data_IF_944942582652
#
_entry.id   IF_944942582652
#
_cell.length_a   1.000
_cell.length_b   1.000
_cell.length_c   1.000
_cell.angle_alpha   90.00
_cell.angle_beta   90.00
_cell.angle_gamma   90.00
#
_symmetry.space_group_name_H-M   'P 1'
#
loop_
_entity.id
_entity.type
_entity.pdbx_description
1 polymer ?
#
# COMPACT_ATOMS: atom_id res chain seq x y z
N UNK A 1 16.63 -1.22 -8.46
CA UNK A 1 16.81 0.07 -7.99
C UNK A 1 16.08 0.62 -7.52
N UNK A 2 16.77 0.81 -5.93
CA UNK A 2 15.85 1.43 -4.84
C UNK A 2 14.84 2.70 -5.49
N UNK A 3 13.49 2.92 -4.90
CA UNK A 3 13.20 3.97 -5.19
C UNK A 3 12.56 4.66 -3.69
N UNK A 4 12.79 6.23 -3.08
CA UNK A 4 12.33 6.39 -2.36
C UNK A 4 10.97 7.39 -2.46
N UNK A 5 9.68 7.39 -2.21
CA UNK A 5 8.47 8.06 -2.55
C UNK A 5 8.28 8.54 -1.20
N UNK A 6 7.54 10.13 -1.52
CA UNK A 6 6.79 10.53 0.06
C UNK A 6 5.26 10.21 -0.70
N UNK A 7 4.22 9.41 -0.13
CA UNK A 7 3.19 9.37 -0.47
C UNK A 7 2.13 10.05 0.66
N UNK A 8 1.33 10.79 -0.63
CA UNK A 8 -0.07 11.54 0.18
C UNK A 8 -1.02 10.84 -0.09
N UNK A 9 -1.92 10.46 1.25
CA UNK A 9 -2.78 9.35 0.84
C UNK A 9 -3.82 9.97 2.45
N UNK A 10 -5.44 9.85 2.01
CA UNK A 10 -5.93 9.68 2.88
C UNK A 10 -6.77 7.74 2.61
N UNK A 11 -7.11 7.29 3.93
CA UNK A 11 -7.77 5.83 4.48
C UNK A 11 -8.66 5.97 4.90
N UNK A 12 -9.62 5.19 4.43
CA UNK A 12 -10.75 5.07 5.34
C UNK A 12 -11.04 3.64 5.49
N UNK A 13 -11.58 3.15 6.76
CA UNK A 13 -12.04 2.09 6.99
C UNK A 13 -13.70 2.16 6.32
N UNK A 14 -14.11 0.96 5.77
CA UNK A 14 -15.29 1.11 5.41
C UNK A 14 -16.14 0.06 5.57
N UNK A 15 -17.34 -0.43 5.60
CA UNK A 15 -18.64 -1.46 6.29
C UNK A 15 -18.65 -2.24 4.81
N UNK A 16 -18.84 -3.62 4.86
CA UNK A 16 -18.71 -4.45 3.91
C UNK A 16 -19.79 -4.64 2.51
N UNK A 17 -20.74 -3.21 3.49
CA UNK A 17 -21.48 -2.86 2.40
C UNK A 17 -21.64 -1.42 2.10
N UNK A 18 -20.97 -0.96 2.23
CA UNK A 18 -20.17 0.19 1.80
C UNK A 18 -20.48 0.86 -0.14
N UNK A 19 -21.19 1.77 -0.43
CA UNK A 19 -21.44 1.75 -1.73
C UNK A 19 -20.22 3.19 -2.49
N UNK A 20 -19.32 3.04 -2.89
CA UNK A 20 -18.15 3.90 -3.16
C UNK A 20 -18.99 4.88 -3.99
N UNK A 21 -19.13 6.25 -3.74
CA UNK A 21 -19.94 7.31 -4.37
C UNK A 21 -19.10 7.18 -5.60
N UNK A 22 -20.20 7.99 -7.05
CA UNK A 22 -20.12 8.14 -7.96
C UNK A 22 -18.43 9.43 -7.78
N UNK A 23 -17.16 8.61 -8.39
CA UNK A 23 -15.97 9.24 -8.76
C UNK A 23 -16.06 10.21 -9.84
N UNK A 24 -16.91 9.97 -11.24
CA UNK A 24 -16.93 11.36 -11.79
C UNK A 24 -17.10 12.64 -11.67
N UNK A 25 -17.64 13.05 -10.25
CA UNK A 25 -17.52 14.40 -10.16
C UNK A 25 -15.96 15.09 -9.80
N UNK A 26 -15.19 13.72 -9.44
CA UNK A 26 -13.81 14.38 -9.13
C UNK A 26 -12.64 14.30 -10.57
N UNK A 27 -13.28 14.11 -11.20
CA UNK A 27 -12.88 14.28 -12.97
C UNK A 27 -12.94 15.27 -13.47
N UNK A 28 -11.46 16.06 -13.23
CA UNK A 28 -10.69 17.48 -14.41
C UNK A 28 -11.45 17.54 -15.52
N UNK A 29 -11.70 18.49 -15.78
CA UNK A 29 -12.78 19.15 -17.41
C UNK A 29 -11.79 18.08 -18.24
N UNK A 30 -12.04 17.42 -19.42
CA UNK A 30 -11.08 17.06 -19.82
C UNK A 30 -10.46 15.62 -19.87
N UNK A 31 -10.96 15.49 -19.03
CA UNK A 31 -10.16 14.22 -18.15
C UNK A 31 -10.91 12.67 -18.44
N UNK A 32 -10.09 11.78 -17.46
CA UNK A 32 -10.75 10.79 -17.57
C UNK A 32 -10.70 10.21 -16.27
N UNK A 33 -11.54 9.07 -16.51
CA UNK A 33 -11.78 7.97 -15.05
C UNK A 33 -11.56 6.13 -15.79
N UNK A 34 -10.59 5.27 -15.50
CA UNK A 34 -10.38 4.03 -15.82
C UNK A 34 -10.29 3.65 -14.57
N UNK A 35 -11.19 2.38 -14.68
CA UNK A 35 -10.95 0.89 -13.41
C UNK A 35 -10.70 0.03 -14.01
N UNK A 36 -9.79 -0.69 -12.95
CA UNK A 36 -9.17 -2.24 -13.24
C UNK A 36 -9.62 -2.78 -12.07
N UNK A 37 -9.62 -3.71 -12.17
CA UNK A 37 -9.25 -4.97 -10.66
C UNK A 37 -8.19 -6.14 -11.07
N UNK A 38 -7.36 -6.53 -9.80
CA UNK A 38 -6.40 -6.92 -9.56
C UNK A 38 -6.62 -7.45 -8.31
N UNK A 39 -6.04 -8.92 -7.77
CA UNK A 39 -5.96 -9.76 -7.04
C UNK A 39 -4.26 -9.79 -6.25
N UNK A 40 -4.03 -8.81 -5.18
CA UNK A 40 -2.83 -9.02 -4.37
C UNK A 40 -2.29 -9.42 -3.45
N UNK A 41 -1.07 -9.82 -3.33
CA UNK A 41 -0.65 -11.25 -2.65
C UNK A 41 0.64 -10.30 -1.43
N UNK A 42 0.28 -10.04 -0.39
CA UNK A 42 1.11 -9.21 0.54
C UNK A 42 1.74 -9.99 2.02
N UNK A 43 3.03 -10.74 1.70
CA UNK A 43 3.69 -10.86 3.02
C UNK A 43 3.76 -10.35 3.95
N UNK A 44 3.94 -10.40 5.22
CA UNK A 44 4.14 -9.42 6.03
C UNK A 44 5.26 -9.63 6.86
N UNK A 45 6.28 -8.98 7.01
CA UNK A 45 7.08 -9.68 7.63
C UNK A 45 7.95 -8.38 9.18
N UNK A 46 8.24 -9.15 9.87
CA UNK A 46 8.41 -8.27 11.35
C UNK A 46 8.99 -8.95 12.24
N UNK A 47 9.43 -8.69 13.67
CA UNK A 47 10.74 -9.57 14.38
C UNK A 47 9.29 -10.20 15.07
N UNK A 48 10.01 -10.98 16.28
CA UNK A 48 8.90 -12.25 17.06
C UNK A 48 8.25 -11.16 17.70
N UNK A 49 9.15 -10.12 17.91
CA UNK A 49 8.60 -8.99 19.60
C UNK A 49 7.55 -8.24 18.53
N UNK A 50 7.40 -7.85 17.47
CA UNK A 50 6.64 -6.90 16.93
C UNK A 50 7.59 -5.53 16.73
N UNK A 51 8.55 -5.66 16.76
CA UNK A 51 8.93 -4.04 16.90
C UNK A 51 8.85 -3.21 15.56
N UNK A 52 8.92 -3.80 14.37
CA UNK A 52 8.68 -3.15 13.06
C UNK A 52 7.39 -2.96 13.34
N UNK A 53 5.97 -3.28 13.93
CA UNK A 53 4.77 -2.63 13.77
C UNK A 53 4.68 -1.67 15.66
N UNK A 54 5.01 -2.24 16.53
CA UNK A 54 5.53 -0.85 17.77
C UNK A 54 6.17 0.22 17.78
N UNK A 55 6.74 0.56 15.94
CA UNK A 55 7.21 1.58 15.62
C UNK A 55 6.73 2.22 14.64
N UNK A 56 5.34 1.92 13.80
CA UNK A 56 4.52 2.04 12.83
C UNK A 56 5.23 2.18 11.75
N UNK A 57 6.11 0.93 11.86
CA UNK A 57 7.17 0.43 10.31
C UNK A 57 6.14 -0.30 9.86
N UNK A 58 6.10 -0.79 8.49
CA UNK A 58 5.60 -1.78 8.05
C UNK A 58 6.61 -2.39 6.52
N UNK A 59 7.03 -3.72 6.73
CA UNK A 59 8.16 -4.22 6.09
C UNK A 59 6.70 -5.44 5.24
N UNK A 60 6.30 -5.53 3.69
CA UNK A 60 5.79 -6.53 2.90
C UNK A 60 6.56 -6.58 1.88
N UNK A 61 6.34 -7.96 1.26
CA UNK A 61 6.80 -8.28 0.23
C UNK A 61 5.42 -8.44 -0.77
N UNK A 62 5.49 -7.76 -2.06
CA UNK A 62 3.83 -8.04 -2.60
C UNK A 62 4.29 -8.75 -3.92
N UNK A 63 3.55 -9.54 -4.37
CA UNK A 63 3.17 -10.02 -5.76
C UNK A 63 1.39 -9.69 -6.28
N UNK A 64 1.17 -9.37 -7.65
CA UNK A 64 0.16 -10.01 -8.31
C UNK A 64 -0.05 -8.29 -9.34
N UNK A 65 0.47 -7.25 -8.83
CA UNK A 65 0.21 -6.54 -9.93
C UNK A 65 1.74 -5.86 -10.33
N UNK A 66 1.54 -4.70 -11.27
CA UNK A 66 2.55 -3.67 -11.55
C UNK A 66 3.62 -3.45 -10.65
N UNK A 67 2.93 -3.27 -9.29
CA UNK A 67 3.69 -3.01 -8.08
C UNK A 67 4.46 -4.01 -7.24
N UNK A 68 4.77 -5.53 -7.85
CA UNK A 68 5.28 -6.06 -7.49
C UNK A 68 6.86 -5.42 -6.72
N UNK A 69 7.34 -6.08 -5.71
CA UNK A 69 8.42 -5.77 -4.94
C UNK A 69 8.14 -5.80 -3.20
N UNK A 70 9.40 -5.21 -2.81
CA UNK A 70 9.70 -5.12 -1.48
C UNK A 70 9.13 -3.84 -1.09
N UNK A 71 9.04 -3.50 -0.21
CA UNK A 71 8.01 -2.26 0.21
C UNK A 71 8.30 -2.18 1.85
N UNK A 72 8.78 -1.42 2.21
CA UNK A 72 9.53 -0.82 3.59
C UNK A 72 8.94 0.71 3.97
N UNK A 73 7.85 1.29 4.76
CA UNK A 73 6.89 2.68 4.99
C UNK A 73 7.33 2.51 6.97
N UNK A 74 8.22 3.76 6.10
CA UNK A 74 8.51 4.16 7.36
C UNK A 74 7.86 5.70 8.07
N UNK A 75 7.69 5.94 9.15
CA UNK A 75 6.61 7.00 9.77
C UNK A 75 7.71 8.23 9.19
N UNK A 76 7.38 9.70 8.96
CA UNK A 76 7.80 10.69 8.82
C UNK A 76 6.79 11.97 9.30
N UNK A 77 7.95 12.59 9.64
CA UNK A 77 6.90 13.92 10.41
C UNK A 77 5.32 14.54 9.95
N UNK A 78 5.05 14.53 8.52
CA UNK A 78 3.81 14.38 7.80
C UNK A 78 3.64 14.04 6.66
N UNK A 79 4.01 12.33 6.28
CA UNK A 79 4.37 11.74 5.82
C UNK A 79 4.80 10.55 5.95
N UNK A 80 4.47 9.33 4.95
CA UNK A 80 5.08 8.21 4.92
C UNK A 80 6.79 8.19 4.28
N UNK A 81 7.11 7.34 4.49
CA UNK A 81 8.30 7.50 3.43
C UNK A 81 8.45 5.72 3.38
N UNK A 82 8.45 5.72 1.61
CA UNK A 82 8.17 4.49 1.09
C UNK A 82 9.42 4.14 0.55
N UNK A 83 10.09 3.22 0.99
CA UNK A 83 11.64 2.21 0.18
C UNK A 83 11.03 0.98 -0.53
N UNK A 84 11.06 0.95 -1.79
CA UNK A 84 11.26 -0.12 -2.74
C UNK A 84 11.92 -0.62 -3.07
N UNK A 85 11.94 -1.57 -3.48
CA UNK A 85 13.09 -2.84 -3.75
C UNK A 85 12.30 -3.74 -4.79
N UNK A 86 12.88 -4.31 -5.84
CA UNK A 86 12.36 -5.22 -6.84
C UNK A 86 12.36 -6.55 -6.06
N UNK A 87 11.73 -7.39 -6.40
CA UNK A 87 11.69 -8.92 -6.07
C UNK A 87 12.90 -9.87 -6.15
N UNK A 88 13.81 -9.45 -6.75
CA UNK A 88 15.22 -10.14 -7.22
C UNK A 88 15.12 -11.55 -7.85
N UNK A 89 15.97 -11.69 -8.26
CA UNK A 89 15.81 -13.28 -8.87
C UNK A 89 15.83 -14.52 -8.38
N UNK A 90 15.88 -14.25 -6.94
CA UNK A 90 16.10 -15.21 -5.69
C UNK A 90 14.89 -16.10 -5.78
N UNK A 91 15.13 -17.25 -5.16
CA UNK A 91 13.51 -17.85 -4.88
C UNK A 91 13.45 -18.10 -3.29
N UNK A 92 14.06 -17.49 -2.77
CA UNK A 92 14.21 -16.89 -0.86
C UNK A 92 13.77 -15.73 -0.63
N UNK A 93 12.66 -15.83 0.21
CA UNK A 93 11.30 -15.23 0.84
C UNK A 93 12.15 -14.49 1.75
N UNK A 94 13.73 -14.05 1.70
CA UNK A 94 14.20 -13.67 2.66
C UNK A 94 14.25 -12.16 1.95
N UNK A 95 14.06 -11.24 3.13
CA UNK A 95 14.09 -9.91 3.44
C UNK A 95 15.74 -9.59 2.99
N UNK A 96 15.91 -8.75 1.78
CA UNK A 96 16.93 -8.46 1.27
C UNK A 96 18.02 -7.54 2.18
N UNK A 97 19.26 -7.38 2.58
CA UNK A 97 19.82 -7.22 3.33
C UNK A 97 19.64 -5.41 2.88
N UNK A 98 19.70 -4.76 1.96
CA UNK A 98 19.43 -3.77 1.87
C UNK A 98 18.25 -3.26 3.32
N UNK A 99 17.36 -3.55 2.77
CA UNK A 99 16.20 -3.44 3.86
C UNK A 99 16.64 -4.20 5.09
N UNK A 100 17.61 -4.76 5.56
CA UNK A 100 17.70 -5.13 6.72
C UNK A 100 18.54 -4.08 7.39
N UNK A 101 19.81 -3.41 6.68
CA UNK A 101 20.42 -2.67 6.74
C UNK A 101 19.82 -1.16 7.02
N UNK A 102 19.18 -0.96 6.63
CA UNK A 102 17.99 0.39 6.86
C UNK A 102 17.24 0.19 7.83
N UNK A 103 16.52 -1.17 7.99
CA UNK A 103 15.63 -1.75 9.06
C UNK A 103 16.62 -1.75 10.70
N UNK A 104 17.54 -2.06 10.64
CA UNK A 104 18.28 -2.89 11.88
C UNK A 104 18.35 -1.99 13.00
N UNK A 105 18.31 -0.58 13.04
CA UNK A 105 17.98 0.63 14.25
C UNK A 105 16.80 -0.09 14.69
N UNK A 106 15.58 -0.03 14.12
CA UNK A 106 14.17 -0.18 14.40
C UNK A 106 14.54 -1.79 14.84
N UNK A 107 14.98 -2.69 14.40
CA UNK A 107 14.75 -4.63 15.00
C UNK A 107 15.50 -4.66 15.97
N UNK A 108 17.08 -3.72 16.09
CA UNK A 108 17.88 -4.17 17.30
C UNK A 108 19.07 -5.47 17.29
N UNK A 109 18.45 -6.10 16.12
CA UNK A 109 19.67 -7.23 15.68
C UNK A 109 18.53 -8.44 15.66
N UNK A 110 17.53 -8.42 15.90
CA UNK A 110 16.32 -9.24 16.25
C UNK A 110 15.81 -9.34 14.42
N UNK A 111 15.44 -11.25 14.14
CA UNK A 111 15.77 -11.14 12.66
C UNK A 111 14.17 -11.16 12.39
N UNK A 112 14.15 -10.41 11.38
CA UNK A 112 12.84 -10.95 10.78
C UNK A 112 12.18 -11.63 9.41
N UNK A 113 11.23 -12.40 10.00
CA UNK A 113 10.57 -13.43 9.08
C UNK A 113 9.04 -13.08 9.26
N UNK A 114 8.66 -13.61 8.14
CA UNK A 114 7.31 -13.81 8.27
C UNK A 114 6.38 -14.16 9.60
N UNK A 115 4.90 -13.09 9.39
CA UNK A 115 3.94 -12.78 10.58
C UNK A 115 2.86 -13.11 10.10
N UNK A 116 2.17 -12.88 8.90
CA UNK A 116 0.89 -12.85 7.76
C UNK A 116 1.11 -12.41 6.69
N UNK A 117 0.23 -13.19 6.21
CA UNK A 117 -0.25 -13.02 4.15
C UNK A 117 -1.67 -12.34 4.01
N UNK A 118 -1.68 -10.93 3.65
CA UNK A 118 -2.70 -10.45 3.22
C UNK A 118 -3.05 -10.53 1.69
N UNK A 119 -4.24 -11.32 1.79
CA UNK A 119 -4.66 -11.12 0.04
C UNK A 119 -5.63 -10.14 0.19
N UNK A 120 -5.51 -9.00 -0.98
CA UNK A 120 -6.02 -8.11 -1.46
C UNK A 120 -7.15 -8.60 -2.62
N UNK A 121 -8.05 -8.36 -2.57
CA UNK A 121 -9.12 -8.12 -4.01
C UNK A 121 -9.43 -6.41 -4.30
N UNK A 122 -8.55 -5.80 -5.10
CA UNK A 122 -7.96 -4.14 -4.97
C UNK A 122 -8.73 -4.22 -6.75
N UNK A 123 -10.10 -2.90 -6.47
CA UNK A 123 -10.52 -2.28 -7.35
C UNK A 123 -9.53 -0.78 -7.90
N UNK A 124 -8.75 -0.60 -8.88
CA UNK A 124 -8.06 0.56 -8.94
C UNK A 124 -9.06 1.67 -9.99
N UNK A 125 -9.61 2.98 -8.98
CA UNK A 125 -10.27 4.03 -9.92
C UNK A 125 -9.14 5.10 -10.36
N UNK A 126 -8.43 5.38 -11.44
CA UNK A 126 -7.46 6.10 -11.78
C UNK A 126 -8.36 7.44 -12.70
N UNK A 127 -7.74 8.72 -12.13
CA UNK A 127 -8.15 9.61 -12.67
C UNK A 127 -7.21 10.55 -13.08
N UNK A 128 -7.41 11.06 -14.37
CA UNK A 128 -6.30 11.72 -15.15
C UNK A 128 -6.97 13.10 -15.86
N UNK A 129 -6.13 14.06 -15.29
CA UNK A 129 -6.34 15.00 -16.59
C UNK A 129 -6.62 15.58 -17.97
N UNK A 130 -6.63 16.45 -18.56
CA UNK A 130 -6.99 16.25 -19.96
C UNK A 130 -5.57 15.97 -20.47
N UNK A 131 -4.28 16.12 -19.94
CA UNK A 131 -3.57 15.99 -20.70
C UNK A 131 -2.73 14.55 -20.07
N UNK A 132 -3.68 13.51 -19.48
CA UNK A 132 -3.51 12.71 -18.98
C UNK A 132 -2.85 11.77 -17.89
N UNK A 133 -2.48 13.49 -17.00
CA UNK A 133 -1.65 12.84 -16.19
C UNK A 133 -2.24 12.79 -15.29
N UNK A 134 -1.47 11.64 -14.38
CA UNK A 134 -2.33 10.76 -13.16
C UNK A 134 -2.55 11.86 -12.01
N UNK A 135 -4.03 12.29 -11.44
CA UNK A 135 -4.04 13.23 -10.62
C UNK A 135 -4.60 12.72 -9.13
N UNK A 136 -5.27 11.61 -9.07
CA UNK A 136 -5.10 10.37 -8.19
C UNK A 136 -5.86 9.37 -8.73
N UNK A 137 -5.44 8.26 -7.46
CA UNK A 137 -5.87 6.57 -7.86
C UNK A 137 -7.11 6.49 -6.23
N UNK A 138 -7.99 5.96 -6.77
CA UNK A 138 -8.85 5.61 -5.80
C UNK A 138 -9.21 4.19 -5.77
N UNK A 139 -8.61 3.35 -4.23
CA UNK A 139 -8.55 2.25 -4.50
C UNK A 139 -9.31 1.38 -3.20
N UNK A 140 -10.05 0.50 -4.01
CA UNK A 140 -11.24 -0.12 -3.43
C UNK A 140 -10.53 -1.70 -2.90
N UNK A 141 -10.26 -1.76 -1.24
CA UNK A 141 -9.54 -3.09 -1.04
C UNK A 141 -10.89 -4.12 -0.51
N UNK A 142 -10.61 -4.80 -0.61
CA UNK A 142 -11.60 -6.22 -0.18
C UNK A 142 -10.20 -6.95 0.81
N UNK A 143 -9.92 -6.88 2.16
CA UNK A 143 -8.90 -7.80 2.45
C UNK A 143 -8.65 -8.55 3.33
N UNK A 144 -8.37 -9.79 3.10
CA UNK A 144 -8.19 -11.14 4.04
C UNK A 144 -6.75 -11.33 4.66
N UNK A 145 -6.93 -12.04 5.99
CA UNK A 145 -5.46 -11.95 6.74
C UNK A 145 -5.16 -13.59 6.68
N UNK A 146 -4.08 -14.23 6.58
CA UNK A 146 -3.92 -15.42 6.79
C UNK A 146 -2.97 -15.38 7.67
N UNK A 147 -2.83 -15.86 9.24
CA UNK A 147 -1.63 -15.62 9.81
C UNK A 147 -0.68 -16.84 9.56
N UNK A 148 0.54 -16.74 10.33
CA UNK A 148 1.45 -17.94 10.50
C UNK A 148 1.10 -18.82 10.70
N UNK A 149 0.93 -20.18 10.40
CA UNK A 149 0.28 -21.33 10.68
C UNK A 149 -0.65 -21.68 9.97
N UNK A 150 -1.79 -20.78 9.52
CA UNK A 150 -2.80 -21.26 8.80
C UNK A 150 -3.72 -20.58 9.35
N UNK A 151 -3.80 -20.01 10.07
CA UNK A 151 -5.35 -19.55 10.90
C UNK A 151 -5.31 -18.13 10.24
N UNK A 152 -7.04 -18.50 10.09
CA UNK A 152 -7.55 -17.06 9.35
C UNK A 152 -7.88 -16.05 10.11
N UNK A 153 -7.27 -14.73 9.89
CA UNK A 153 -7.44 -13.73 10.96
C UNK A 153 -8.53 -12.89 10.44
N UNK A 154 -8.70 -11.53 10.64
CA UNK A 154 -9.50 -10.31 10.36
C UNK A 154 -10.31 -10.64 8.99
N UNK A 155 -11.24 -9.63 8.11
CA UNK A 155 -11.18 -9.44 7.27
C UNK A 155 -12.07 -8.11 7.20
N UNK A 156 -11.73 -7.12 6.60
CA UNK A 156 -12.10 -5.90 6.30
C UNK A 156 -11.88 -5.08 4.60
N UNK A 157 -12.91 -4.24 4.77
CA UNK A 157 -13.02 -3.46 3.45
C UNK A 157 -12.28 -2.01 3.40
N UNK A 158 -11.57 -1.47 2.94
CA UNK A 158 -10.72 -0.32 3.06
C UNK A 158 -10.75 0.69 1.52
N UNK A 159 -11.08 2.10 1.70
CA UNK A 159 -10.65 2.89 0.51
C UNK A 159 -9.85 3.75 0.69
N UNK A 160 -8.83 4.03 0.18
CA UNK A 160 -7.70 4.78 -0.27
C UNK A 160 -7.54 5.65 -1.23
N UNK A 161 -7.16 7.23 -1.25
CA UNK A 161 -6.84 7.66 -1.74
C UNK A 161 -5.88 8.60 -1.88
N UNK A 162 -4.71 8.17 -2.98
CA UNK A 162 -3.38 8.48 -3.33
C UNK A 162 -3.53 9.56 -4.49
N UNK A 163 -2.77 10.53 -4.03
CA UNK A 163 -2.61 11.87 -4.63
C UNK A 163 -1.52 11.34 -5.96
N UNK A 164 -1.67 11.37 -7.40
CA UNK A 164 -1.14 10.89 -8.34
C UNK A 164 0.21 12.20 -8.72
N UNK A 165 1.12 12.34 -9.23
CA UNK A 165 1.59 13.86 -9.63
C UNK A 165 0.93 14.80 -9.93
N UNK A 166 -0.01 15.02 -10.61
CA UNK A 166 -1.05 15.90 -11.16
C UNK A 166 -1.82 16.42 -9.92
N UNK A 167 -1.95 16.03 -8.77
CA UNK A 167 -2.68 15.68 -7.49
C UNK A 167 -2.27 17.10 -6.43
N UNK A 168 -3.84 17.29 -5.81
CA UNK A 168 -3.39 18.63 -4.78
C UNK A 168 -3.83 18.26 -3.40
N UNK A 169 -3.52 18.49 -2.59
CA UNK A 169 -4.39 18.53 -1.16
C UNK A 169 -5.63 18.55 -1.25
N UNK A 170 -6.46 19.30 -2.18
CA UNK A 170 -7.64 20.34 -2.24
C UNK A 170 -8.80 19.20 -2.83
N UNK A 171 -7.47 17.73 -3.91
CA UNK A 171 -8.46 16.75 -4.38
C UNK A 171 -8.97 15.76 -3.34
N UNK A 172 -7.93 15.81 -2.24
CA UNK A 172 -8.36 14.88 -0.89
C UNK A 172 -9.40 15.10 -0.15
N UNK A 173 -9.70 16.74 0.29
CA UNK A 173 -10.43 17.05 0.86
C UNK A 173 -11.68 17.06 0.36
N UNK A 174 -11.94 17.50 -1.25
CA UNK A 174 -12.90 17.03 -1.80
C UNK A 174 -13.72 15.16 -1.90
N UNK A 175 -12.53 14.31 -1.90
CA UNK A 175 -13.11 12.71 -2.32
C UNK A 175 -13.32 12.18 -0.99
N UNK A 176 -12.68 13.11 0.23
CA UNK A 176 -12.82 12.47 1.39
C UNK A 176 -14.53 13.10 1.89
N UNK A 177 -15.36 13.21 0.85
CA UNK A 177 -16.56 14.09 1.71
C UNK A 177 -18.03 13.32 1.38
#
# INVERSE_FOLDING_TARGET
MESIQTEREDKFDVDADFQLPTLASLVPTGGALVSSETDLSSEYFDTAGHDLLRRGITLRRRTGDSDNGWHAKVPAEKARTEIRLPLGNGANNAVPDELNDVLRGAVMGAELSAVATLTTRRTIHTVSDADGAVVAEVADDEVSVVLIGGATGPQWREVEVELGPAGSESFLKKAGK
#
